data_IF_120467922212
#
_entry.id   IF_120467922212
#
_cell.length_a   1.000
_cell.length_b   1.000
_cell.length_c   1.000
_cell.angle_alpha   90.00
_cell.angle_beta   90.00
_cell.angle_gamma   90.00
#
_symmetry.space_group_name_H-M   'P 1'
#
loop_
_entity.id
_entity.type
_entity.pdbx_description
1 polymer ?
#
# COMPACT_ATOMS: atom_id res chain seq x y z
N UNK A 1 -7.13 -28.30 0.17
CA UNK A 1 -6.76 -26.72 0.09
C UNK A 1 -6.63 -26.67 -1.66
N UNK A 2 -6.39 -25.73 -2.32
CA UNK A 2 -6.42 -24.92 -3.65
C UNK A 2 -5.49 -23.56 -3.97
N UNK A 3 -4.37 -24.08 -4.33
CA UNK A 3 -3.59 -22.74 -4.92
C UNK A 3 -3.91 -22.11 -5.97
N UNK A 4 -4.81 -20.39 -5.71
CA UNK A 4 -5.46 -19.92 -6.92
C UNK A 4 -4.27 -18.61 -6.88
N UNK A 5 -3.93 -18.31 -8.26
CA UNK A 5 -2.69 -17.13 -8.53
C UNK A 5 -3.95 -15.60 -7.96
N UNK A 6 -3.01 -15.19 -7.51
CA UNK A 6 -4.00 -13.93 -7.30
C UNK A 6 -3.01 -12.26 -7.53
N UNK A 7 -1.92 -12.87 -6.88
CA UNK A 7 -1.20 -11.23 -7.58
C UNK A 7 0.18 -11.50 -8.36
N UNK A 8 0.07 -10.53 -9.39
CA UNK A 8 0.55 -10.81 -10.68
C UNK A 8 2.11 -10.10 -9.95
N UNK A 9 3.35 -10.45 -10.60
CA UNK A 9 4.38 -10.48 -10.71
C UNK A 9 4.99 -8.85 -10.29
N UNK A 10 4.31 -8.15 -11.26
CA UNK A 10 4.55 -6.63 -11.37
C UNK A 10 4.10 -5.70 -9.55
N UNK A 11 2.66 -6.24 -9.38
CA UNK A 11 2.08 -5.88 -8.04
C UNK A 11 2.82 -6.40 -6.82
N UNK A 12 4.01 -7.51 -6.77
CA UNK A 12 4.62 -7.86 -5.88
C UNK A 12 5.54 -7.38 -5.73
N UNK A 13 6.47 -7.21 -6.93
CA UNK A 13 7.79 -6.07 -7.28
C UNK A 13 7.83 -4.77 -6.57
N UNK A 14 6.31 -4.00 -7.20
CA UNK A 14 5.64 -2.94 -6.50
C UNK A 14 6.08 -2.94 -4.81
N UNK A 15 4.91 -3.85 -4.63
CA UNK A 15 5.03 -3.96 -3.01
C UNK A 15 6.08 -4.34 -2.28
N UNK A 16 7.02 -4.93 -2.55
CA UNK A 16 8.14 -4.94 -2.00
C UNK A 16 9.40 -3.89 -2.10
N UNK A 17 9.24 -3.09 -3.53
CA UNK A 17 10.68 -1.89 -3.60
C UNK A 17 10.13 -1.05 -2.57
N UNK A 18 8.68 -0.83 -2.93
CA UNK A 18 7.79 0.62 -2.13
C UNK A 18 8.23 0.52 -1.01
N UNK A 19 7.89 -1.08 0.00
CA UNK A 19 8.48 -0.74 1.16
C UNK A 19 9.49 -1.14 1.61
N UNK A 20 10.60 -1.28 1.32
CA UNK A 20 11.95 -1.02 1.09
C UNK A 20 12.32 0.63 1.24
N UNK A 21 12.50 0.79 0.01
CA UNK A 21 12.33 2.46 -0.20
C UNK A 21 11.99 3.45 0.63
N UNK A 22 10.27 3.30 0.98
CA UNK A 22 10.08 3.95 2.25
C UNK A 22 10.91 3.34 3.46
N UNK A 23 11.04 2.31 4.14
CA UNK A 23 11.41 2.36 5.35
C UNK A 23 13.09 2.75 5.06
N UNK A 24 14.05 2.60 3.70
CA UNK A 24 15.35 3.07 3.65
C UNK A 24 15.32 4.53 4.07
N UNK A 25 14.71 5.38 3.29
CA UNK A 25 14.21 6.95 3.17
C UNK A 25 14.02 7.30 4.64
N UNK A 26 12.90 6.74 5.45
CA UNK A 26 12.37 7.35 6.53
C UNK A 26 13.66 6.93 7.68
N UNK A 27 14.36 5.55 7.68
CA UNK A 27 14.74 5.15 8.86
C UNK A 27 16.86 5.31 8.87
N UNK A 28 17.11 5.17 7.14
CA UNK A 28 18.38 5.01 6.88
C UNK A 28 19.01 6.41 6.34
N UNK A 29 18.57 6.99 5.76
CA UNK A 29 18.77 8.21 4.68
C UNK A 29 18.80 9.24 6.08
N UNK A 30 19.51 10.42 5.78
CA UNK A 30 19.77 11.63 6.28
C UNK A 30 18.80 12.84 5.54
N UNK A 31 17.85 13.46 6.31
CA UNK A 31 17.01 14.04 5.73
C UNK A 31 17.39 15.47 4.96
N UNK A 32 17.12 15.81 3.44
CA UNK A 32 17.74 16.20 2.04
C UNK A 32 18.77 15.95 1.93
N UNK A 33 19.64 14.54 2.22
CA UNK A 33 20.46 14.03 1.71
C UNK A 33 20.16 13.90 -0.45
N UNK A 34 21.61 13.83 -0.87
CA UNK A 34 21.34 13.24 -2.41
C UNK A 34 20.09 11.99 -2.38
N UNK A 35 20.85 11.07 -1.73
CA UNK A 35 20.35 10.01 -1.82
C UNK A 35 18.68 9.83 -1.60
N UNK A 36 18.30 10.61 -0.34
CA UNK A 36 16.75 10.47 0.29
C UNK A 36 16.31 11.73 -1.03
N UNK A 37 16.57 12.32 -1.61
CA UNK A 37 15.75 12.92 -2.90
C UNK A 37 15.55 11.39 -4.05
N UNK A 38 16.82 11.31 -4.02
CA UNK A 38 17.16 10.39 -5.54
C UNK A 38 16.11 9.27 -5.01
N UNK A 39 16.25 8.32 -4.11
CA UNK A 39 15.11 7.70 -3.63
C UNK A 39 13.10 7.59 -3.88
N UNK A 40 13.39 8.85 -3.30
CA UNK A 40 12.21 9.73 -3.53
C UNK A 40 11.49 9.77 -4.57
N UNK A 41 12.38 10.67 -5.38
CA UNK A 41 12.12 10.31 -7.06
C UNK A 41 12.27 9.04 -7.85
N UNK A 42 12.36 8.06 -7.36
CA UNK A 42 12.56 6.82 -7.35
C UNK A 42 10.92 5.40 -7.16
N UNK A 43 10.95 6.08 -5.85
CA UNK A 43 9.40 6.09 -5.19
C UNK A 43 7.99 6.25 -5.87
N UNK A 44 8.29 7.67 -6.56
CA UNK A 44 7.20 8.29 -7.31
C UNK A 44 7.30 7.76 -8.42
N UNK A 45 8.52 7.47 -9.16
CA UNK A 45 8.14 6.68 -10.59
C UNK A 45 7.35 5.36 -10.53
N UNK A 46 7.83 4.26 -9.46
CA UNK A 46 7.27 3.42 -9.00
C UNK A 46 5.77 2.89 -8.73
N UNK A 47 5.29 4.56 -8.09
CA UNK A 47 3.71 5.03 -7.87
C UNK A 47 3.01 5.17 -9.00
N UNK A 48 3.79 6.06 -10.35
CA UNK A 48 3.47 6.18 -11.89
C UNK A 48 2.77 5.09 -12.41
N UNK A 49 3.99 3.95 -12.11
CA UNK A 49 3.69 2.64 -12.71
C UNK A 49 2.69 1.55 -12.47
N UNK A 50 2.44 1.99 -10.86
CA UNK A 50 1.30 1.37 -10.35
C UNK A 50 0.30 1.91 -11.10
N UNK A 51 0.12 3.42 -10.86
CA UNK A 51 -1.21 3.73 -11.56
C UNK A 51 -1.48 3.32 -12.97
N UNK A 52 -0.46 3.16 -13.42
CA UNK A 52 -0.56 3.04 -15.26
C UNK A 52 -1.20 1.28 -15.24
N UNK A 53 -0.28 0.13 -14.11
CA UNK A 53 -1.09 -0.95 -14.04
C UNK A 53 -2.06 -0.94 -13.85
N UNK A 54 -2.53 -0.13 -12.33
CA UNK A 54 -4.33 -0.02 -12.46
C UNK A 54 -4.83 -0.13 -12.93
N UNK A 55 -4.65 0.69 -14.42
CA UNK A 55 -5.90 0.48 -15.64
C UNK A 55 -6.05 -0.60 -16.01
N UNK A 56 -4.35 -1.43 -16.88
CA UNK A 56 -3.97 -1.97 -17.59
C UNK A 56 -3.65 -3.13 -17.10
N UNK A 57 -3.22 -3.77 -15.94
CA UNK A 57 -2.63 -4.68 -15.27
C UNK A 57 -3.57 -5.91 -15.31
N UNK A 58 -3.48 -7.43 -14.53
CA UNK A 58 -3.92 -8.00 -14.32
C UNK A 58 -5.42 -7.74 -13.33
N UNK A 59 -6.38 -9.01 -13.10
CA UNK A 59 -7.39 -8.95 -13.00
C UNK A 59 -7.24 -8.38 -11.63
N UNK A 60 -6.99 -8.85 -10.56
CA UNK A 60 -6.75 -8.86 -9.24
C UNK A 60 -5.72 -6.79 -8.79
N UNK A 61 -5.37 -6.75 -10.03
CA UNK A 61 -4.09 -5.85 -10.28
C UNK A 61 -5.40 -4.24 -10.52
N UNK A 62 -6.75 -4.60 -11.14
CA UNK A 62 -7.17 -3.27 -11.61
C UNK A 62 -7.74 -2.93 -10.76
N UNK A 63 -7.67 -1.51 -10.42
CA UNK A 63 -8.87 -0.56 -9.47
C UNK A 63 -9.93 -0.93 -9.74
N UNK A 64 -10.70 -1.04 -10.52
CA UNK A 64 -11.99 -1.23 -10.77
C UNK A 64 -12.37 -2.37 -10.18
N UNK A 65 -11.95 -2.71 -10.21
CA UNK A 65 -12.37 -5.04 -9.78
C UNK A 65 -12.07 -4.84 -8.08
N UNK A 66 -11.61 -3.80 -7.55
CA UNK A 66 -11.51 -3.63 -5.86
C UNK A 66 -11.24 -2.46 -5.38
N UNK A 67 -12.14 -1.36 -5.65
CA UNK A 67 -12.29 -0.15 -5.98
C UNK A 67 -13.41 -0.32 -4.50
N UNK A 68 -13.11 0.19 -3.19
CA UNK A 68 -13.91 0.36 -2.16
C UNK A 68 -15.16 1.29 -2.22
N UNK A 69 -16.38 0.73 -1.45
CA UNK A 69 -17.55 1.19 -1.38
C UNK A 69 -17.88 1.21 -0.13
N UNK A 70 -18.64 2.48 0.25
CA UNK A 70 -18.83 3.04 1.47
C UNK A 70 -19.75 1.25 2.18
N UNK A 71 -21.00 0.90 1.61
CA UNK A 71 -21.44 0.14 1.87
C UNK A 71 -20.72 -1.16 2.31
N UNK A 72 -20.12 -1.78 1.30
CA UNK A 72 -19.22 -2.63 1.13
C UNK A 72 -18.43 -2.76 2.31
N UNK A 73 -17.62 -1.73 2.33
CA UNK A 73 -16.84 -1.46 3.84
C UNK A 73 -17.33 -1.55 5.06
N UNK A 74 -19.09 -1.32 5.33
CA UNK A 74 -19.45 -1.12 6.24
C UNK A 74 -20.14 -2.89 6.44
N UNK A 75 -20.47 -3.73 5.32
CA UNK A 75 -20.93 -4.99 5.26
C UNK A 75 -19.55 -5.71 5.92
N UNK A 76 -18.15 -5.40 5.24
CA UNK A 76 -17.57 -6.19 5.95
C UNK A 76 -17.12 -6.21 7.30
N UNK A 77 -16.82 -4.71 7.90
CA UNK A 77 -16.67 -4.54 9.56
C UNK A 77 -18.20 -5.13 10.01
N UNK A 78 -19.39 -5.16 9.74
CA UNK A 78 -20.25 -5.55 10.02
C UNK A 78 -19.69 -8.01 10.10
N UNK A 79 -19.47 -8.01 9.02
CA UNK A 79 -18.70 -9.55 9.02
C UNK A 79 -18.07 -9.72 9.97
N UNK A 80 -16.90 -8.95 10.18
CA UNK A 80 -16.35 -8.97 11.33
C UNK A 80 -15.81 -9.69 12.61
N UNK A 81 -17.28 -8.43 13.03
CA UNK A 81 -18.36 -8.50 13.95
C UNK A 81 -18.77 -9.65 14.31
N UNK A 82 -19.22 -10.55 13.28
CA UNK A 82 -20.31 -11.76 13.57
C UNK A 82 -19.04 -13.08 12.96
N UNK A 83 -17.69 -12.67 13.06
CA UNK A 83 -17.53 -14.05 12.96
C UNK A 83 -17.50 -14.51 11.58
N UNK A 84 -17.99 -14.02 10.85
CA UNK A 84 -18.17 -14.55 8.70
C UNK A 84 -16.57 -14.57 8.34
N UNK A 85 -16.47 -15.12 7.34
CA UNK A 85 -15.13 -15.83 6.99
C UNK A 85 -14.65 -15.03 5.85
N UNK A 86 -13.56 -14.32 5.80
CA UNK A 86 -13.74 -13.45 4.08
C UNK A 86 -13.15 -14.59 3.00
N UNK A 87 -14.17 -14.69 2.10
CA UNK A 87 -13.89 -15.29 0.94
C UNK A 87 -13.33 -14.50 -0.22
N UNK A 88 -12.93 -13.23 -0.07
CA UNK A 88 -12.32 -12.94 -1.29
C UNK A 88 -10.95 -13.02 -1.50
N UNK A 89 -10.89 -13.45 -3.02
CA UNK A 89 -9.90 -13.80 -3.67
C UNK A 89 -8.33 -12.64 -3.73
N UNK A 90 -9.20 -11.34 -4.01
CA UNK A 90 -8.44 -10.39 -4.03
C UNK A 90 -8.19 -9.27 -2.76
N UNK A 91 -8.52 -7.80 -2.52
CA UNK A 91 -8.78 -7.10 -1.61
C UNK A 91 -9.95 -7.14 -1.39
N UNK A 92 -10.15 -7.66 -0.10
CA UNK A 92 -11.12 -7.23 0.88
C UNK A 92 -11.87 -5.74 0.77
N UNK A 93 -12.95 -4.97 1.19
CA UNK A 93 -12.80 -3.72 0.93
C UNK A 93 -11.90 -2.79 1.99
N UNK A 94 -11.94 -3.86 2.98
CA UNK A 94 -10.46 -2.88 4.06
C UNK A 94 -9.05 -2.34 3.77
N UNK A 95 -8.82 -4.23 3.28
CA UNK A 95 -7.50 -4.20 2.40
C UNK A 95 -7.39 -3.06 1.10
N UNK A 96 -8.44 -3.09 0.41
CA UNK A 96 -9.40 -1.84 -0.87
C UNK A 96 -8.99 -0.61 -0.28
N UNK A 97 -8.95 -0.18 1.23
CA UNK A 97 -9.16 1.09 1.31
C UNK A 97 -8.03 1.66 1.56
N UNK A 98 -7.06 1.01 2.26
CA UNK A 98 -5.83 0.71 3.10
C UNK A 98 -4.70 0.21 1.49
N UNK A 99 -4.83 0.32 0.47
CA UNK A 99 -3.92 0.61 -0.81
C UNK A 99 -4.12 1.82 -1.14
N UNK A 100 -5.87 2.17 -1.35
CA UNK A 100 -6.00 3.66 -1.89
C UNK A 100 -5.19 4.42 -0.99
N UNK A 101 -5.28 4.58 0.28
CA UNK A 101 -5.00 5.21 1.42
C UNK A 101 -3.33 5.40 0.96
N UNK A 102 -2.40 4.15 1.06
CA UNK A 102 -1.06 4.29 1.33
C UNK A 102 -0.92 4.86 -0.37
N UNK A 103 -1.14 4.13 -1.63
CA UNK A 103 -0.95 4.78 -2.72
C UNK A 103 -1.15 6.68 -2.84
N UNK A 104 -2.36 7.18 -2.18
CA UNK A 104 -2.72 8.35 -1.83
C UNK A 104 -1.73 8.96 -1.08
N UNK A 105 -1.12 9.09 0.13
CA UNK A 105 -0.48 9.32 1.08
C UNK A 105 0.94 9.21 0.47
N UNK A 106 1.40 7.83 -0.04
CA UNK A 106 2.93 8.08 -0.58
C UNK A 106 2.70 9.30 -1.14
N UNK A 107 2.35 9.42 -2.67
CA UNK A 107 2.12 10.52 -3.34
C UNK A 107 2.00 11.70 -3.10
N UNK A 108 1.22 11.91 -2.28
CA UNK A 108 1.29 13.30 -1.19
C UNK A 108 2.74 13.48 -0.70
N UNK A 109 3.27 12.31 -0.03
CA UNK A 109 4.36 12.68 0.47
C UNK A 109 5.86 12.81 -0.43
N UNK A 110 5.75 12.06 -2.11
CA UNK A 110 6.80 12.27 -2.38
C UNK A 110 6.65 13.66 -3.58
N UNK A 111 5.29 14.24 -3.39
CA UNK A 111 4.88 15.43 -4.17
C UNK A 111 5.49 16.73 -3.18
N UNK A 112 5.02 16.50 -1.61
CA UNK A 112 5.57 17.63 -1.10
C UNK A 112 7.40 17.58 -0.56
N UNK A 113 8.11 16.36 -0.53
CA UNK A 113 9.12 16.48 -0.93
C UNK A 113 9.91 16.86 -2.19
N UNK A 114 9.53 16.79 -3.20
CA UNK A 114 9.81 17.37 -4.99
C UNK A 114 9.65 19.26 -4.48
N UNK A 115 8.33 19.48 -4.11
CA UNK A 115 7.82 20.66 -3.52
C UNK A 115 8.81 21.40 -2.79
N UNK A 116 9.80 21.17 -1.56
CA UNK A 116 10.21 21.40 -0.51
C UNK A 116 11.64 21.91 -1.42
N UNK A 117 12.01 21.06 -2.52
CA UNK A 117 13.37 20.98 -3.33
C UNK A 117 13.38 22.29 -4.14
N UNK A 118 12.16 22.84 -4.59
CA UNK A 118 11.85 23.99 -5.51
C UNK A 118 12.05 25.47 -5.13
N UNK A 119 12.69 26.28 -5.90
CA UNK A 119 12.88 27.76 -5.41
C UNK A 119 11.90 28.56 -5.01
N UNK A 120 10.33 27.62 -5.21
CA UNK A 120 9.34 29.09 -4.40
C UNK A 120 9.24 28.29 -2.63
N UNK A 121 10.02 27.19 -2.54
CA UNK A 121 9.52 26.42 -1.03
C UNK A 121 10.74 26.40 -0.52
N UNK A 122 12.09 26.09 -1.11
CA UNK A 122 13.34 26.54 -0.15
C UNK A 122 13.22 26.98 0.79
N UNK A 123 13.96 26.07 1.88
CA UNK A 123 13.68 26.58 3.36
C UNK A 123 12.48 27.39 3.99
N UNK A 124 11.55 27.13 3.67
CA UNK A 124 10.06 27.05 4.04
C UNK A 124 9.52 25.99 4.73
N UNK A 125 9.75 26.26 6.44
CA UNK A 125 9.39 25.47 7.45
C UNK A 125 8.27 24.88 7.65
N UNK A 126 7.10 25.32 7.30
CA UNK A 126 5.95 24.76 7.09
C UNK A 126 5.54 23.46 6.06
N UNK A 127 6.39 23.69 5.06
CA UNK A 127 6.94 22.43 3.69
C UNK A 127 7.52 21.46 4.16
N UNK A 128 8.43 21.42 5.13
CA UNK A 128 9.18 20.41 5.98
C UNK A 128 8.21 19.95 6.80
N UNK A 129 7.76 20.90 7.70
CA UNK A 129 6.49 20.33 8.25
C UNK A 129 5.11 19.01 7.97
N UNK A 130 4.62 19.57 6.86
CA UNK A 130 4.02 18.98 6.02
C UNK A 130 4.08 18.10 5.50
N UNK A 131 5.64 17.48 5.04
CA UNK A 131 6.40 16.74 4.51
C UNK A 131 6.44 15.42 5.46
N UNK A 132 7.27 16.01 6.56
CA UNK A 132 7.34 15.28 8.21
C UNK A 132 6.10 14.50 8.69
N UNK A 133 4.84 15.27 8.92
CA UNK A 133 3.93 15.14 9.43
C UNK A 133 2.87 14.13 8.26
N UNK A 134 3.28 14.03 7.38
CA UNK A 134 3.13 13.04 5.76
C UNK A 134 3.59 11.73 5.94
N UNK A 135 5.28 11.59 5.96
CA UNK A 135 6.01 10.68 6.54
C UNK A 135 5.80 9.65 7.60
N UNK A 136 5.16 10.38 8.59
CA UNK A 136 4.30 10.08 10.01
C UNK A 136 3.44 9.19 9.35
N UNK A 137 2.55 9.75 9.28
CA UNK A 137 0.88 9.39 8.64
C UNK A 137 1.36 8.33 7.95
N UNK A 138 1.75 8.21 6.77
CA UNK A 138 2.13 6.91 5.90
C UNK A 138 3.00 5.77 7.19
N UNK A 139 4.14 6.03 7.94
CA UNK A 139 4.51 5.20 8.87
C UNK A 139 3.08 4.65 9.47
N UNK A 140 2.52 4.78 10.04
CA UNK A 140 1.21 5.23 11.11
C UNK A 140 0.56 4.11 10.01
N UNK A 141 0.40 4.58 8.97
CA UNK A 141 -0.95 3.64 8.21
C UNK A 141 -0.10 2.28 7.39
N UNK A 142 0.95 2.45 8.10
CA UNK A 142 1.99 1.03 7.09
C UNK A 142 1.51 0.29 8.32
N UNK A 143 2.39 0.55 9.69
CA UNK A 143 1.80 -0.14 10.95
C UNK A 143 0.12 -0.76 11.11
N UNK A 144 -0.60 -0.04 11.06
CA UNK A 144 -1.90 -0.20 10.98
C UNK A 144 -2.66 -1.45 9.37
N UNK A 145 -1.62 -1.59 8.86
CA UNK A 145 -1.80 -2.15 7.49
C UNK A 145 -1.17 -3.18 7.78
N UNK A 146 -0.13 -3.86 8.51
CA UNK A 146 0.66 -4.94 9.27
C UNK A 146 -0.28 -5.54 10.23
N UNK A 147 -0.51 -4.89 10.85
CA UNK A 147 -1.84 -5.24 12.10
C UNK A 147 -3.00 -5.66 11.13
N UNK A 148 -3.72 -5.40 10.43
CA UNK A 148 -4.67 -6.17 9.58
C UNK A 148 -4.21 -6.87 8.58
N UNK A 149 -3.02 -7.04 8.33
CA UNK A 149 -2.88 -8.43 7.57
C UNK A 149 -2.33 -9.09 8.50
N UNK A 150 -1.99 -9.37 9.75
CA UNK A 150 -2.18 -10.35 10.77
C UNK A 150 -3.37 -10.66 10.93
N UNK A 151 -3.80 -9.80 11.74
CA UNK A 151 -5.44 -10.24 11.97
C UNK A 151 -6.20 -10.67 10.75
N UNK A 152 -6.33 -10.31 9.78
CA UNK A 152 -7.03 -11.22 8.69
C UNK A 152 -6.45 -12.60 8.07
N UNK A 153 -5.04 -12.82 8.42
CA UNK A 153 -4.00 -13.98 7.86
C UNK A 153 -4.58 -14.90 9.35
N UNK A 154 -4.68 -14.71 10.56
CA UNK A 154 -5.53 -15.29 12.04
C UNK A 154 -7.12 -15.36 11.37
N UNK A 155 -7.99 -14.92 11.00
CA UNK A 155 -8.91 -15.10 10.75
C UNK A 155 -9.31 -15.66 9.71
N UNK A 156 -8.97 -15.69 8.63
CA UNK A 156 -9.19 -16.36 7.37
C UNK A 156 -8.51 -17.64 7.25
N UNK A 157 -7.34 -17.84 7.95
CA UNK A 157 -6.35 -18.88 7.82
C UNK A 157 -5.52 -19.26 6.55
N UNK A 158 -5.54 -17.99 5.98
CA UNK A 158 -4.67 -17.91 4.26
C UNK A 158 -3.53 -17.22 4.83
N UNK A 159 -2.61 -17.72 4.69
CA UNK A 159 -1.27 -17.09 4.94
C UNK A 159 -1.51 -15.70 3.86
N UNK A 160 -1.41 -14.44 4.38
CA UNK A 160 -1.42 -13.20 3.15
C UNK A 160 -0.15 -12.70 2.57
N UNK A 161 0.79 -12.92 3.86
CA UNK A 161 2.68 -12.63 3.54
C UNK A 161 2.83 -13.47 2.27
N UNK A 162 2.47 -14.37 2.62
CA UNK A 162 3.25 -15.51 2.00
C UNK A 162 2.19 -15.78 0.49
N UNK A 163 1.01 -15.02 0.92
CA UNK A 163 0.26 -15.18 -1.08
C UNK A 163 0.89 -13.73 -1.23
N UNK A 164 1.18 -12.52 -1.06
CA UNK A 164 1.90 -11.47 -1.53
C UNK A 164 4.10 -11.89 -2.19
N UNK A 165 3.87 -12.60 -1.39
CA UNK A 165 5.62 -13.15 -1.70
C UNK A 165 5.48 -14.52 -2.80
N UNK A 166 4.50 -15.17 -2.98
CA UNK A 166 4.27 -16.44 -3.92
C UNK A 166 3.66 -15.57 -5.08
N UNK A 167 2.40 -15.10 -5.33
CA UNK A 167 1.98 -14.62 -5.24
C UNK A 167 0.36 -15.73 -5.47
N UNK A 168 0.26 -16.52 -4.77
CA UNK A 168 -0.92 -17.65 -5.03
C UNK A 168 -1.35 -17.40 -3.14
N UNK A 169 -2.98 -17.45 -3.38
CA UNK A 169 -3.58 -18.01 -1.63
C UNK A 169 -3.94 -18.82 -1.63
N UNK A 170 -3.75 -19.76 -0.89
CA UNK A 170 -4.50 -21.24 -0.61
C UNK A 170 -5.76 -21.23 0.54
N UNK A 171 -7.09 -21.39 -0.80
CA UNK A 171 -8.12 -21.44 -0.49
C UNK A 171 -8.52 -22.83 0.01
N UNK A 172 -9.73 -22.90 1.17
CA UNK A 172 -10.22 -24.33 1.25
C UNK A 172 -10.77 -24.91 -0.22
N UNK A 173 -11.23 -25.82 -0.28
CA UNK A 173 -11.70 -26.56 -1.30
C UNK A 173 -13.35 -26.68 -0.80
N UNK A 174 -13.96 -26.46 -1.55
CA UNK A 174 -16.04 -26.32 -1.59
C UNK A 174 -16.32 -27.51 -2.15
#
# INVERSE_FOLDING_TARGET
>A
MQDVKVWDLFVRLFHASTALVFLLNYFVTEDGSALHSYLGYGLLALLGLRVIWGFIGGYHARFKNFMPTVAGVKEHISAMFFGEKDDHLGHNPLGALMVFNLLGSLALLCTTGILAETDMFWGMKWMEDVHEFLANYVLISVALHLLGVAFETKRSKINLVKAMITGKKNMPLN
#
